data_IF_939258027567
#
_entry.id   IF_939258027567
#
_cell.length_a   1.000
_cell.length_b   1.000
_cell.length_c   1.000
_cell.angle_alpha   90.00
_cell.angle_beta   90.00
_cell.angle_gamma   90.00
#
_symmetry.space_group_name_H-M   'P 1'
#
loop_
_entity.id
_entity.type
_entity.pdbx_description
1 polymer ?
#
# COMPACT_ATOMS: atom_id res chain seq x y z
N UNK A 1 7.62 12.37 11.84
CA UNK A 1 6.86 11.93 13.17
C UNK A 1 6.62 10.52 13.77
N UNK A 2 6.22 10.04 12.38
CA UNK A 2 5.41 8.92 12.53
C UNK A 2 6.52 7.68 11.83
N UNK A 3 7.57 7.74 11.18
CA UNK A 3 8.65 6.91 11.05
C UNK A 3 9.90 7.52 12.22
N UNK A 4 10.02 8.37 12.89
CA UNK A 4 11.03 8.05 13.50
C UNK A 4 10.59 7.37 14.62
N UNK A 5 9.39 7.43 15.26
CA UNK A 5 8.86 6.58 16.57
C UNK A 5 9.11 5.11 16.20
N UNK A 6 9.00 4.77 14.86
CA UNK A 6 9.22 3.27 14.78
C UNK A 6 10.47 3.17 14.60
N UNK A 7 11.50 4.00 14.36
CA UNK A 7 12.72 3.37 14.81
C UNK A 7 13.51 3.50 15.66
N UNK A 8 12.73 4.48 16.74
CA UNK A 8 12.84 4.27 18.18
C UNK A 8 12.43 3.41 19.00
N UNK A 9 11.18 2.67 18.44
CA UNK A 9 10.83 1.82 19.03
C UNK A 9 11.68 0.68 19.32
N UNK A 10 12.09 -0.07 18.01
CA UNK A 10 13.24 -1.09 17.62
C UNK A 10 13.92 -0.54 18.22
N UNK A 11 14.73 0.15 18.93
CA UNK A 11 16.09 0.75 19.51
C UNK A 11 15.71 0.43 21.57
N UNK A 12 14.88 -0.15 21.59
CA UNK A 12 14.15 0.28 22.78
C UNK A 12 14.45 -1.27 23.18
N UNK A 13 14.67 -2.45 22.36
CA UNK A 13 14.43 -3.53 23.23
C UNK A 13 15.73 -4.13 22.66
N UNK A 14 16.55 -4.12 24.38
CA UNK A 14 18.34 -4.74 24.11
C UNK A 14 18.08 -6.02 23.84
N UNK A 15 18.55 -6.45 22.74
CA UNK A 15 18.52 -7.93 22.25
C UNK A 15 19.95 -7.79 21.58
N UNK A 16 20.97 -8.60 22.31
CA UNK A 16 22.31 -8.68 21.47
C UNK A 16 22.85 -8.19 20.17
N UNK A 17 23.93 -7.61 20.36
CA UNK A 17 24.33 -6.91 19.07
C UNK A 17 24.09 -8.44 17.46
N UNK A 18 22.95 -8.53 16.92
CA UNK A 18 23.05 -8.82 15.73
C UNK A 18 23.46 -7.93 14.87
N UNK A 19 24.65 -8.57 13.85
CA UNK A 19 25.48 -7.59 12.80
C UNK A 19 24.21 -6.50 11.88
N UNK A 20 23.94 -5.46 12.23
CA UNK A 20 23.24 -4.48 11.34
C UNK A 20 23.41 -4.86 10.19
N UNK A 21 22.66 -5.59 9.22
CA UNK A 21 23.03 -5.78 7.88
C UNK A 21 22.96 -4.45 6.90
N UNK A 22 23.65 -4.54 6.45
CA UNK A 22 24.07 -3.28 5.42
C UNK A 22 23.08 -2.98 5.02
N UNK A 23 21.95 -1.90 4.57
CA UNK A 23 20.79 -1.53 3.94
C UNK A 23 21.56 -1.80 2.53
N UNK A 24 20.42 -2.27 1.33
CA UNK A 24 20.89 -2.04 0.21
C UNK A 24 21.08 -0.72 -0.34
N UNK A 25 21.84 -0.61 -1.45
CA UNK A 25 21.83 0.84 -2.03
C UNK A 25 20.75 1.23 -2.51
N UNK A 26 19.79 0.44 -3.20
CA UNK A 26 18.45 1.13 -3.44
C UNK A 26 17.58 1.10 -2.77
N UNK A 27 17.98 0.91 -1.35
CA UNK A 27 16.90 1.50 -0.26
C UNK A 27 17.57 2.81 0.47
N UNK A 28 18.27 2.73 0.43
CA UNK A 28 19.21 4.73 0.98
C UNK A 28 18.71 4.93 -0.46
N UNK A 29 19.19 4.77 -1.27
CA UNK A 29 18.43 5.98 -2.65
C UNK A 29 17.15 6.30 -2.05
N UNK A 30 16.01 5.26 -1.96
CA UNK A 30 14.64 5.51 -1.81
C UNK A 30 14.50 6.37 -0.81
N UNK A 31 14.95 5.90 0.16
CA UNK A 31 14.56 7.22 1.15
C UNK A 31 15.52 8.42 1.52
N UNK A 32 16.22 8.58 0.89
CA UNK A 32 16.93 10.07 0.83
C UNK A 32 15.83 10.71 -0.40
N UNK A 33 15.46 9.87 -1.03
CA UNK A 33 14.19 10.08 -2.63
C UNK A 33 13.23 10.69 -1.56
N UNK A 34 12.90 9.95 -0.56
CA UNK A 34 11.28 10.04 0.17
C UNK A 34 11.37 11.46 1.09
N UNK A 35 12.57 11.82 1.62
CA UNK A 35 13.21 12.66 2.27
C UNK A 35 12.48 14.08 1.32
N UNK A 36 12.93 14.24 0.11
CA UNK A 36 12.88 14.95 -0.73
C UNK A 36 11.48 15.32 -1.50
N UNK A 37 10.27 14.27 -1.01
CA UNK A 37 9.54 14.09 -1.74
C UNK A 37 9.46 13.70 -2.96
N UNK A 38 10.60 12.77 -3.86
CA UNK A 38 10.70 12.32 -4.62
C UNK A 38 10.58 10.92 -4.95
N UNK A 39 8.90 10.66 -4.86
CA UNK A 39 8.29 9.16 -5.11
C UNK A 39 8.66 8.70 -6.07
N UNK A 40 8.94 9.09 -7.26
CA UNK A 40 9.94 8.57 -8.68
C UNK A 40 10.39 7.63 -8.45
N UNK A 41 11.73 8.78 -7.74
CA UNK A 41 12.82 8.22 -7.73
C UNK A 41 13.18 6.95 -6.76
N UNK A 42 12.29 7.56 -5.68
CA UNK A 42 12.14 6.36 -4.64
C UNK A 42 11.71 5.02 -4.92
N UNK A 43 10.21 4.85 -6.05
CA UNK A 43 9.74 3.86 -6.49
C UNK A 43 11.13 3.43 -7.96
N UNK A 44 11.54 3.94 -8.31
CA UNK A 44 12.14 3.22 -9.28
C UNK A 44 13.59 2.44 -8.34
N UNK A 45 14.21 2.91 -7.49
CA UNK A 45 15.28 2.47 -6.99
C UNK A 45 14.54 0.86 -5.93
N UNK A 46 13.66 0.81 -5.72
CA UNK A 46 12.71 0.13 -5.04
C UNK A 46 12.23 -1.14 -6.12
N UNK A 47 11.78 -0.41 -7.37
CA UNK A 47 11.67 -1.48 -8.33
C UNK A 47 13.28 -2.16 -8.79
N UNK A 48 14.33 -1.46 -9.10
CA UNK A 48 15.35 -2.06 -9.27
C UNK A 48 15.93 -2.88 -8.55
N UNK A 49 15.92 -2.77 -7.17
CA UNK A 49 16.26 -3.86 -5.74
C UNK A 49 14.97 -5.35 -5.73
N UNK A 50 13.83 -4.94 -6.74
CA UNK A 50 13.31 -6.29 -6.65
C UNK A 50 13.63 -6.89 -7.60
N UNK A 51 14.01 -5.92 -9.06
CA UNK A 51 14.66 -6.88 -9.65
C UNK A 51 15.61 -8.03 -9.75
N UNK A 52 16.75 -7.66 -8.97
CA UNK A 52 17.57 -7.87 -8.00
C UNK A 52 17.64 -9.00 -7.46
N UNK A 53 16.86 -8.94 -6.57
CA UNK A 53 16.10 -9.57 -5.45
C UNK A 53 14.40 -10.03 -5.36
N UNK A 54 14.46 -10.62 -5.97
CA UNK A 54 13.02 -10.51 -6.44
C UNK A 54 12.26 -11.38 -5.29
N UNK A 55 12.54 -12.36 -4.00
CA UNK A 55 12.33 -12.26 -2.87
C UNK A 55 12.28 -11.65 -1.75
N UNK A 56 12.73 -10.35 -2.07
CA UNK A 56 13.02 -9.54 -0.64
C UNK A 56 11.53 -8.91 -0.76
N UNK A 57 11.10 -9.24 0.66
CA UNK A 57 9.68 -8.64 1.48
C UNK A 57 9.85 -7.35 1.76
N UNK A 58 10.66 -7.07 2.26
CA UNK A 58 11.23 -5.33 2.37
C UNK A 58 10.47 -4.45 1.58
N UNK A 59 11.88 -4.77 0.40
CA UNK A 59 11.32 -4.04 -0.76
C UNK A 59 10.50 -4.12 -1.13
N UNK A 60 9.26 -5.06 -1.40
CA UNK A 60 8.09 -5.18 -2.37
C UNK A 60 7.35 -4.02 -0.97
N UNK A 61 7.30 -4.24 0.13
CA UNK A 61 6.76 -3.66 1.49
C UNK A 61 6.59 -1.56 1.18
N UNK A 62 8.28 -1.94 0.85
CA UNK A 62 8.87 -0.39 0.38
C UNK A 62 8.01 -0.04 -0.99
N UNK A 63 8.16 -0.39 -2.11
CA UNK A 63 7.83 -0.09 -2.83
C UNK A 63 6.16 -0.20 -3.21
N UNK A 64 5.18 -1.07 -2.35
CA UNK A 64 3.95 -0.74 -2.15
C UNK A 64 3.66 0.73 -0.94
N UNK A 65 4.20 0.96 -0.05
CA UNK A 65 4.70 1.97 0.78
C UNK A 65 4.31 3.15 0.05
N UNK A 66 5.51 3.58 -1.36
CA UNK A 66 5.99 4.57 -2.03
C UNK A 66 4.78 4.87 -3.20
N UNK A 67 4.28 3.88 -3.92
CA UNK A 67 3.30 3.94 -4.33
C UNK A 67 1.72 4.61 -4.49
N UNK A 68 1.60 3.89 -2.53
CA UNK A 68 0.83 4.72 -1.83
C UNK A 68 0.64 6.03 -1.44
N UNK A 69 1.70 6.36 -1.02
CA UNK A 69 2.34 8.17 -0.67
C UNK A 69 2.07 8.66 -2.09
N UNK A 70 2.74 8.29 -3.25
CA UNK A 70 2.49 8.81 -4.40
C UNK A 70 1.21 9.27 -4.93
N UNK A 71 0.05 8.52 -4.78
CA UNK A 71 -0.91 8.12 -5.16
C UNK A 71 -1.95 9.38 -4.02
N UNK A 72 -1.85 9.68 -3.31
CA UNK A 72 -2.84 10.43 -1.92
C UNK A 72 -1.70 11.08 -1.66
N UNK A 73 -0.46 11.81 -2.28
CA UNK A 73 -0.17 13.43 -1.71
C UNK A 73 -0.73 14.26 -2.50
N UNK A 74 -1.03 15.26 -1.37
CA UNK A 74 -1.80 16.31 -1.80
C UNK A 74 -3.06 16.02 -1.66
N UNK A 75 -4.17 15.33 -1.19
CA UNK A 75 -5.33 15.07 -1.44
C UNK A 75 -6.30 15.60 -1.00
N UNK A 76 -7.16 15.73 -0.52
CA UNK A 76 -8.28 15.98 0.94
C UNK A 76 -9.01 14.43 0.78
N UNK A 77 -8.46 13.54 1.80
CA UNK A 77 -9.23 12.41 2.47
C UNK A 77 -10.45 12.69 2.80
N UNK A 78 -10.70 13.67 3.40
CA UNK A 78 -12.11 13.61 3.93
C UNK A 78 -13.43 14.17 2.49
N UNK A 79 -12.76 14.96 1.79
CA UNK A 79 -13.46 15.25 0.42
C UNK A 79 -13.68 14.70 -0.41
N UNK A 80 -12.78 13.36 -0.74
CA UNK A 80 -12.64 11.93 -1.43
C UNK A 80 -13.68 11.11 -0.82
N UNK A 81 -13.79 11.10 0.58
CA UNK A 81 -14.72 10.26 1.06
C UNK A 81 -15.91 10.62 1.13
N UNK A 82 -16.06 12.20 1.15
CA UNK A 82 -17.39 12.24 0.87
C UNK A 82 -18.30 12.54 -0.82
N UNK A 83 -17.28 12.84 -1.34
CA UNK A 83 -17.56 12.51 -2.45
C UNK A 83 -17.74 11.28 -3.35
N UNK A 84 -16.93 9.96 -2.66
CA UNK A 84 -17.13 8.54 -3.08
C UNK A 84 -18.49 7.96 -2.44
N UNK A 85 -19.41 8.81 -1.38
CA UNK A 85 -20.61 8.50 -1.16
C UNK A 85 -21.83 8.86 -1.93
N UNK A 86 -21.51 9.96 -2.45
CA UNK A 86 -22.62 10.48 -3.79
C UNK A 86 -22.36 10.18 -5.04
N UNK A 87 -20.76 9.10 -5.56
CA UNK A 87 -20.86 8.90 -6.72
C UNK A 87 -20.35 7.51 -6.15
N UNK A 88 -21.26 6.27 -5.95
CA UNK A 88 -20.57 5.08 -5.52
C UNK A 88 -20.25 4.12 -6.45
N UNK A 89 -21.07 4.24 -7.79
CA UNK A 89 -20.20 3.88 -9.14
C UNK A 89 -19.40 4.59 -10.08
N UNK A 90 -18.56 5.46 -9.93
CA UNK A 90 -17.27 5.66 -10.08
C UNK A 90 -15.93 5.45 -9.68
N UNK A 91 -15.42 4.44 -10.60
CA UNK A 91 -14.44 3.69 -10.15
C UNK A 91 -13.40 4.16 -9.91
N UNK A 92 -13.32 5.41 -10.71
CA UNK A 92 -11.83 6.45 -10.33
C UNK A 92 -11.69 7.02 -8.98
N UNK A 93 -12.81 7.19 -8.52
CA UNK A 93 -13.43 7.96 -6.81
C UNK A 93 -13.08 6.74 -6.31
N UNK A 94 -13.64 5.80 -6.53
CA UNK A 94 -13.64 4.74 -5.55
C UNK A 94 -12.56 4.34 -5.11
N UNK A 95 -11.53 3.91 -6.50
CA UNK A 95 -10.42 3.49 -6.52
C UNK A 95 -9.10 4.43 -5.20
N UNK A 96 -9.49 5.72 -5.99
CA UNK A 96 -9.20 6.96 -4.93
C UNK A 96 -9.04 6.62 -3.57
N UNK A 97 -10.82 6.62 -3.26
CA UNK A 97 -11.44 6.34 -1.63
C UNK A 97 -10.59 5.47 -1.10
N UNK A 98 -10.35 4.39 -1.60
CA UNK A 98 -10.03 3.02 -1.18
C UNK A 98 -8.35 3.25 -0.61
N UNK A 99 -7.55 3.88 -1.20
CA UNK A 99 -6.24 4.82 -1.49
C UNK A 99 -6.39 5.41 -0.11
N UNK A 100 -7.32 6.68 0.04
CA UNK A 100 -7.39 7.30 1.50
C UNK A 100 -7.86 7.14 2.54
N UNK A 101 -8.48 6.15 2.23
CA UNK A 101 -9.19 5.03 3.72
C UNK A 101 -7.75 4.27 4.35
N UNK A 102 -7.01 3.59 2.95
CA UNK A 102 -6.07 2.81 3.93
C UNK A 102 -5.16 3.54 4.22
N UNK A 103 -4.61 4.47 3.55
CA UNK A 103 -3.23 5.78 4.37
C UNK A 103 -4.11 6.49 5.82
N UNK A 104 -5.48 6.62 6.03
CA UNK A 104 -5.88 6.80 7.18
C UNK A 104 -6.15 5.58 8.56
N UNK A 105 -5.99 4.91 8.13
CA UNK A 105 -5.63 3.60 8.83
C UNK A 105 -7.04 2.93 8.77
N UNK A 106 -8.44 3.22 8.05
CA UNK A 106 -9.62 2.49 7.57
C UNK A 106 -8.92 1.24 6.53
N UNK A 107 -8.69 0.15 6.97
CA UNK A 107 -7.98 -1.21 6.16
C UNK A 107 -9.53 -1.83 5.51
N UNK A 108 -10.38 -2.52 6.17
CA UNK A 108 -11.66 -2.70 6.47
C UNK A 108 -12.88 -2.05 5.34
N UNK A 109 -12.70 -1.04 5.29
CA UNK A 109 -13.41 -0.41 4.84
C UNK A 109 -13.23 0.11 3.27
N UNK A 110 -11.59 0.36 3.14
CA UNK A 110 -11.27 0.49 1.67
C UNK A 110 -11.58 -1.26 0.80
N UNK A 111 -11.46 -2.03 1.93
CA UNK A 111 -11.16 -3.45 0.93
C UNK A 111 -12.77 -4.10 0.52
N UNK A 112 -13.70 -3.73 1.35
CA UNK A 112 -14.91 -3.89 1.52
C UNK A 112 -15.27 -3.11 -0.07
N UNK A 113 -14.97 -1.95 0.02
CA UNK A 113 -15.21 -1.17 -1.42
C UNK A 113 -15.23 -1.34 -2.56
N UNK A 114 -13.80 -1.65 -2.49
CA UNK A 114 -13.08 -2.26 -3.48
C UNK A 114 -13.84 -4.22 -4.01
N UNK A 115 -13.73 -4.55 -3.08
CA UNK A 115 -14.97 -5.88 -3.15
C UNK A 115 -15.98 -5.70 -3.73
N UNK A 116 -16.85 -4.41 -3.49
CA UNK A 116 -17.71 -4.83 -3.49
C UNK A 116 -18.06 -3.43 -4.96
N UNK A 117 -17.13 -3.10 -5.65
CA UNK A 117 -17.40 -2.75 -6.79
C UNK A 117 -16.52 -4.22 -8.00
N UNK A 118 -15.86 -4.70 -7.10
CA UNK A 118 -15.59 -5.75 -8.37
C UNK A 118 -16.78 -6.95 -9.18
N UNK A 119 -17.50 -6.62 -8.10
CA UNK A 119 -18.62 -7.85 -8.95
C UNK A 119 -19.60 -6.80 -9.68
N UNK A 120 -19.31 -5.53 -9.86
CA UNK A 120 -20.60 -4.73 -10.56
C UNK A 120 -19.90 -4.32 -11.97
N UNK A 121 -18.55 -4.76 -11.88
CA UNK A 121 -17.73 -4.36 -13.23
C UNK A 121 -17.22 -5.54 -13.80
N UNK A 122 -16.82 -5.57 -15.05
CA UNK A 122 -16.29 -6.69 -15.49
C UNK A 122 -15.04 -6.22 -16.81
N UNK A 123 -14.37 -7.01 -16.83
CA UNK A 123 -13.07 -6.37 -18.45
C UNK A 123 -12.01 -5.94 -17.19
N UNK A 124 -11.59 -5.33 -18.05
CA UNK A 124 -10.34 -4.22 -17.70
C UNK A 124 -10.85 -3.50 -16.70
N UNK A 125 -11.93 -3.23 -16.26
CA UNK A 125 -12.29 -2.08 -15.53
C UNK A 125 -12.39 -3.00 -14.12
N UNK A 126 -12.59 -4.22 -13.89
CA UNK A 126 -12.56 -4.89 -13.06
C UNK A 126 -11.53 -5.70 -12.65
N UNK A 127 -10.32 -5.98 -13.73
CA UNK A 127 -8.75 -6.01 -13.56
C UNK A 127 -8.13 -4.93 -13.08
N UNK A 128 -8.51 -3.46 -12.91
CA UNK A 128 -8.10 -2.60 -12.53
C UNK A 128 -8.65 -2.24 -10.77
N UNK A 129 -9.87 -2.68 -10.46
CA UNK A 129 -10.21 -2.44 -9.48
C UNK A 129 -9.62 -3.97 -8.36
N UNK A 130 -9.30 -5.05 -9.01
CA UNK A 130 -8.79 -6.53 -8.17
C UNK A 130 -7.17 -5.74 -8.39
N UNK A 131 -6.34 -5.50 -8.93
CA UNK A 131 -5.41 -5.02 -9.27
C UNK A 131 -5.05 -3.95 -8.05
N UNK A 132 -5.59 -3.02 -7.75
CA UNK A 132 -5.72 -1.89 -6.77
C UNK A 132 -5.86 -3.10 -5.45
N UNK A 133 -6.52 -3.33 -5.26
CA UNK A 133 -7.08 -4.80 -4.05
C UNK A 133 -5.95 -5.31 -3.65
N UNK A 134 -4.99 -5.72 -4.54
CA UNK A 134 -3.87 -6.52 -4.49
C UNK A 134 -2.69 -5.95 -3.52
N UNK A 135 -2.87 -4.49 -4.36
CA UNK A 135 -1.52 -3.45 -4.26
C UNK A 135 -1.96 -3.15 -2.63
N UNK A 136 -2.95 -2.75 -1.95
CA UNK A 136 -3.31 -2.35 -1.13
C UNK A 136 -2.98 -3.83 0.04
N UNK A 137 -3.44 -5.21 -0.17
CA UNK A 137 -3.23 -5.93 0.41
C UNK A 137 -1.30 -6.30 1.03
N UNK A 138 -0.41 -5.59 -0.39
CA UNK A 138 0.87 -6.05 0.19
C UNK A 138 1.18 -4.80 0.91
N UNK A 139 0.53 -4.11 1.20
CA UNK A 139 0.80 -3.27 2.48
C UNK A 139 0.63 -3.93 4.31
N UNK A 140 -0.23 -4.62 3.94
CA UNK A 140 -0.41 -5.21 5.39
C UNK A 140 0.08 -6.59 5.53
N UNK A 141 0.35 -7.18 6.78
CA UNK A 141 1.22 -8.83 6.88
C UNK A 141 -0.29 -9.30 6.67
N UNK A 142 -0.02 -10.18 5.49
CA UNK A 142 -0.78 -11.28 5.09
C UNK A 142 -1.21 -12.12 5.89
N UNK A 143 -0.82 -12.23 7.20
CA UNK A 143 -1.62 -13.20 8.65
C UNK A 143 -2.33 -12.13 9.30
N UNK A 144 -2.48 -10.76 8.85
CA UNK A 144 -3.86 -10.21 9.41
C UNK A 144 -4.68 -10.78 9.22
N UNK A 145 -6.04 -10.71 10.10
CA UNK A 145 -7.31 -11.53 9.39
C UNK A 145 -8.06 -10.62 8.31
N UNK A 146 -7.79 -9.55 8.75
CA UNK A 146 -9.07 -8.38 7.52
C UNK A 146 -8.13 -8.88 6.21
N UNK A 147 -7.04 -8.97 6.18
CA UNK A 147 -6.63 -9.68 4.61
C UNK A 147 -6.76 -10.69 4.81
N UNK A 148 -6.48 -12.01 4.98
CA UNK A 148 -7.27 -12.95 5.24
C UNK A 148 -8.61 -13.06 4.74
N UNK A 149 -9.15 -12.34 5.72
CA UNK A 149 -11.20 -11.95 5.48
C UNK A 149 -11.16 -11.57 3.78
N UNK A 150 -10.60 -10.41 3.34
CA UNK A 150 -10.56 -10.05 2.24
C UNK A 150 -10.24 -11.16 0.93
N UNK A 151 -8.78 -11.49 1.14
CA UNK A 151 -8.35 -12.50 0.38
C UNK A 151 -9.66 -13.27 -0.33
N UNK A 152 -10.11 -14.42 0.88
CA UNK A 152 -11.53 -15.04 0.65
C UNK A 152 -12.64 -14.83 -0.04
N UNK A 153 -12.75 -13.23 -0.06
CA UNK A 153 -14.23 -12.82 -0.78
C UNK A 153 -13.50 -12.50 -2.44
N UNK A 154 -12.12 -11.83 -2.11
CA UNK A 154 -11.74 -12.04 -3.37
C UNK A 154 -11.71 -12.74 -4.17
N UNK A 155 -11.31 -14.25 -3.70
CA UNK A 155 -11.40 -15.76 -4.71
C UNK A 155 -12.98 -15.66 -5.02
N UNK A 156 -13.71 -15.75 -4.26
CA UNK A 156 -14.98 -15.97 -3.96
C UNK A 156 -15.70 -15.11 -4.91
N UNK A 157 -15.58 -13.81 -5.30
CA UNK A 157 -15.74 -12.78 -6.26
C UNK A 157 -15.79 -13.56 -8.02
N UNK A 158 -14.12 -13.74 -7.90
CA UNK A 158 -13.61 -13.99 -8.96
C UNK A 158 -14.05 -15.45 -9.38
N UNK A 159 -14.21 -16.77 -8.68
CA UNK A 159 -14.76 -18.13 -9.10
C UNK A 159 -16.17 -18.45 -8.45
#
# INVERSE_FOLDING_TARGET
EVLNKILTLAAQQGIGEEPVEATEPEEDEALAALDQGDYATAEAAYKRLIARKPNDSYAKLGLAQVQLLARTHGLDAAKIMEDAIKSPDDIDLQIQCADVEVMSGYLEPAFDRLLRLLVLFDGDEQKRIKDRLLELFALVDPADPRVMKARTQLANALF
#
